data_IF_004371165874
#
_entry.id   IF_004371165874
#
_cell.length_a   1.000
_cell.length_b   1.000
_cell.length_c   1.000
_cell.angle_alpha   90.00
_cell.angle_beta   90.00
_cell.angle_gamma   90.00
#
_symmetry.space_group_name_H-M   'P 1'
#
loop_
_entity.id
_entity.type
_entity.pdbx_description
1 polymer ?
#
# COMPACT_ATOMS: atom_id res chain seq x y z
N UNK A 1 14.84 45.46 2.64
CA UNK A 1 14.74 43.63 3.37
C UNK A 1 14.53 42.14 2.71
N UNK A 2 15.07 41.84 1.80
CA UNK A 2 14.55 40.45 1.70
C UNK A 2 14.97 39.24 2.63
N UNK A 3 13.87 38.69 3.32
CA UNK A 3 13.81 37.91 4.73
C UNK A 3 14.53 36.60 3.30
N UNK A 4 16.01 36.07 3.31
CA UNK A 4 16.55 35.17 2.75
C UNK A 4 16.85 34.29 4.16
N UNK A 5 15.20 34.22 4.55
CA UNK A 5 15.11 32.46 4.89
C UNK A 5 15.64 31.54 4.42
N UNK A 6 17.11 31.41 4.20
CA UNK A 6 17.97 30.01 4.27
C UNK A 6 16.58 28.82 4.03
N UNK A 7 16.09 28.14 3.14
CA UNK A 7 15.23 27.14 3.12
C UNK A 7 16.08 25.92 3.46
N UNK A 8 15.65 25.29 4.66
CA UNK A 8 16.36 24.15 5.64
C UNK A 8 16.46 23.30 4.59
N UNK A 9 17.89 22.62 4.30
CA UNK A 9 17.70 21.14 2.97
C UNK A 9 16.58 20.32 3.40
N UNK A 10 16.19 19.82 2.46
CA UNK A 10 15.27 18.97 2.95
C UNK A 10 15.67 17.71 2.57
N UNK A 11 16.76 17.17 2.01
CA UNK A 11 17.46 15.84 1.95
C UNK A 11 19.03 16.22 2.91
N UNK A 12 19.08 14.65 3.37
CA UNK A 12 20.74 14.49 3.73
C UNK A 12 21.89 15.04 3.37
N UNK A 13 22.91 15.38 3.77
CA UNK A 13 24.04 16.11 2.82
C UNK A 13 24.57 14.94 2.09
N UNK A 14 24.98 13.80 1.95
CA UNK A 14 25.03 12.72 1.38
C UNK A 14 24.69 12.83 -0.23
N UNK A 15 23.12 12.82 0.02
CA UNK A 15 22.24 12.98 -1.10
C UNK A 15 21.55 14.78 -1.69
N UNK A 16 21.44 15.22 -0.93
CA UNK A 16 21.23 16.39 -1.50
C UNK A 16 21.99 17.22 -2.83
N UNK A 17 22.83 16.84 -3.03
CA UNK A 17 23.76 16.91 -4.70
C UNK A 17 22.27 16.52 -5.64
N UNK A 18 22.15 15.38 -5.23
CA UNK A 18 21.48 14.54 -6.99
C UNK A 18 20.33 14.55 -6.83
N UNK A 19 19.74 14.56 -5.37
CA UNK A 19 17.91 14.42 -5.10
C UNK A 19 17.29 15.69 -4.66
N UNK A 20 16.41 15.62 -4.58
CA UNK A 20 15.37 16.70 -4.72
C UNK A 20 13.69 16.14 -4.67
N UNK A 21 13.09 17.11 -3.84
CA UNK A 21 11.86 16.42 -3.86
C UNK A 21 10.86 17.37 -5.33
N UNK A 22 11.61 16.64 -6.78
CA UNK A 22 10.97 16.87 -7.85
C UNK A 22 10.62 15.99 -8.89
N UNK A 23 9.97 16.01 -9.90
CA UNK A 23 9.42 15.05 -10.58
C UNK A 23 10.61 13.95 -11.03
N UNK A 24 11.79 14.17 -11.22
CA UNK A 24 12.80 13.74 -11.82
C UNK A 24 13.03 12.64 -10.97
N UNK A 25 13.14 13.28 -9.56
CA UNK A 25 13.90 12.15 -8.52
C UNK A 25 12.35 11.51 -7.93
N UNK A 26 11.30 11.90 -8.18
CA UNK A 26 9.71 10.74 -8.10
C UNK A 26 9.96 10.00 -8.84
N UNK A 27 9.92 10.23 -9.86
CA UNK A 27 10.01 9.03 -11.67
C UNK A 27 11.01 8.06 -11.16
N UNK A 28 12.48 8.31 -10.93
CA UNK A 28 13.66 7.29 -10.31
C UNK A 28 13.07 6.17 -9.64
N UNK A 29 12.58 7.01 -8.22
CA UNK A 29 12.44 6.36 -6.90
C UNK A 29 11.68 5.28 -7.93
N UNK A 30 10.45 5.99 -8.54
CA UNK A 30 8.87 5.10 -8.25
C UNK A 30 9.33 4.23 -9.74
N UNK A 31 10.13 4.45 -10.67
CA UNK A 31 10.89 3.20 -11.67
C UNK A 31 11.05 2.13 -10.86
N UNK A 32 12.26 2.43 -9.81
CA UNK A 32 13.33 1.15 -9.56
C UNK A 32 12.00 0.53 -8.42
N UNK A 33 11.39 1.21 -7.04
CA UNK A 33 10.65 0.74 -6.41
C UNK A 33 9.84 -0.53 -6.73
N UNK A 34 8.68 0.31 -7.92
CA UNK A 34 7.79 -0.67 -8.76
C UNK A 34 8.80 -1.74 -9.44
N UNK A 35 9.40 -1.65 -10.03
CA UNK A 35 10.57 -2.88 -10.92
C UNK A 35 10.81 -3.90 -9.82
N UNK A 36 11.47 -3.44 -8.54
CA UNK A 36 11.53 -4.31 -7.69
C UNK A 36 10.72 -4.93 -7.30
N UNK A 37 9.81 -4.24 -6.35
CA UNK A 37 8.28 -4.89 -6.04
C UNK A 37 7.83 -5.57 -6.57
N UNK A 38 7.59 -5.15 -7.94
CA UNK A 38 6.93 -6.34 -9.04
C UNK A 38 7.22 -7.32 -9.18
N UNK A 39 8.50 -7.54 -9.33
CA UNK A 39 9.48 -9.07 -9.56
C UNK A 39 9.14 -9.54 -8.62
N UNK A 40 9.56 -9.01 -7.17
CA UNK A 40 9.47 -9.98 -5.80
C UNK A 40 8.34 -10.43 -5.64
N UNK A 41 6.54 -9.74 -5.94
CA UNK A 41 6.00 -10.10 -6.02
C UNK A 41 5.57 -11.54 -7.07
N UNK A 42 5.55 -10.95 -7.61
CA UNK A 42 5.91 -12.09 -8.95
C UNK A 42 6.74 -13.51 -8.41
N UNK A 43 8.18 -13.25 -7.48
CA UNK A 43 8.20 -14.44 -7.49
C UNK A 43 7.92 -15.35 -5.98
N UNK A 44 7.31 -14.19 -5.12
CA UNK A 44 6.79 -14.79 -4.57
C UNK A 44 5.27 -15.55 -4.99
N UNK A 45 4.82 -15.22 -5.53
CA UNK A 45 3.87 -16.03 -6.12
C UNK A 45 3.87 -17.28 -6.79
N UNK A 46 5.38 -17.58 -7.03
CA UNK A 46 5.99 -18.79 -7.78
C UNK A 46 6.19 -19.30 -6.33
N UNK A 47 6.82 -19.01 -5.62
CA UNK A 47 7.40 -19.90 -4.73
C UNK A 47 6.66 -19.82 -3.24
N UNK A 48 5.67 -18.98 -2.99
CA UNK A 48 4.82 -19.31 -2.00
C UNK A 48 5.63 -18.95 -1.42
N UNK A 49 6.25 -17.79 -1.02
CA UNK A 49 7.13 -17.04 0.28
C UNK A 49 6.94 -15.68 0.36
N UNK A 50 6.77 -15.21 0.42
CA UNK A 50 6.65 -13.44 1.10
C UNK A 50 7.78 -13.01 1.56
N UNK A 51 8.39 -13.29 2.21
CA UNK A 51 9.48 -12.96 3.05
C UNK A 51 10.43 -12.02 2.77
N UNK A 52 11.09 -11.81 1.49
CA UNK A 52 11.78 -10.90 0.87
C UNK A 52 10.45 -9.45 0.36
N UNK A 53 9.47 -9.93 -0.32
CA UNK A 53 8.45 -8.80 0.13
C UNK A 53 8.02 -8.50 1.44
N UNK A 54 8.01 -8.44 2.52
CA UNK A 54 8.17 -7.68 3.81
C UNK A 54 9.19 -7.20 4.06
N UNK A 55 10.76 -7.75 3.75
CA UNK A 55 11.81 -6.94 4.31
C UNK A 55 11.45 -5.69 3.29
N UNK A 56 11.04 -5.77 2.03
CA UNK A 56 10.68 -4.51 0.92
C UNK A 56 9.92 -3.37 1.48
N UNK A 57 9.21 -3.90 2.24
CA UNK A 57 8.11 -2.78 2.82
C UNK A 57 9.05 -2.40 3.61
N UNK A 58 9.94 -2.76 4.55
CA UNK A 58 10.37 -1.97 5.74
C UNK A 58 11.63 -1.18 4.53
N UNK A 59 12.43 -1.32 3.76
CA UNK A 59 13.29 -0.85 3.10
C UNK A 59 12.40 0.39 2.59
N UNK A 60 11.02 0.34 2.03
CA UNK A 60 10.46 1.47 1.54
C UNK A 60 10.09 2.23 2.81
N UNK A 61 9.61 1.85 3.98
CA UNK A 61 9.38 2.90 5.61
C UNK A 61 10.52 3.58 5.49
N UNK A 62 12.24 2.50 5.34
CA UNK A 62 13.42 3.37 5.81
C UNK A 62 13.85 4.19 4.74
N UNK A 63 13.18 4.52 3.55
CA UNK A 63 13.98 5.23 2.71
C UNK A 63 13.61 6.42 2.57
N UNK A 64 12.51 7.21 2.96
CA UNK A 64 12.79 8.74 3.76
C UNK A 64 13.25 8.95 4.59
N UNK A 65 13.10 8.12 5.58
CA UNK A 65 14.37 8.06 7.23
C UNK A 65 15.70 8.67 6.31
N UNK A 66 16.31 7.87 5.58
CA UNK A 66 17.32 7.83 5.25
C UNK A 66 17.96 8.81 3.92
N UNK A 67 16.87 8.86 3.39
CA UNK A 67 17.21 10.22 2.17
C UNK A 67 17.05 11.97 2.77
N UNK A 68 15.64 11.88 3.75
CA UNK A 68 15.44 12.91 3.76
C UNK A 68 15.51 13.67 5.57
N UNK A 69 16.21 14.82 5.44
CA UNK A 69 16.38 15.83 6.67
C UNK A 69 15.36 15.73 7.35
N UNK A 70 15.45 16.45 8.62
CA UNK A 70 14.10 16.64 9.39
C UNK A 70 12.98 17.64 8.85
N UNK A 71 13.56 18.56 8.24
CA UNK A 71 12.37 19.19 7.33
C UNK A 71 11.55 18.79 6.03
N UNK A 72 12.20 17.80 5.75
CA UNK A 72 12.30 16.78 4.86
C UNK A 72 11.31 15.85 4.62
N UNK A 73 11.46 15.09 6.03
CA UNK A 73 10.47 14.32 6.51
C UNK A 73 9.21 14.85 6.80
N UNK A 74 9.26 16.83 7.70
CA UNK A 74 7.80 17.15 8.13
C UNK A 74 7.11 17.34 6.89
N UNK A 75 8.05 17.39 5.82
CA UNK A 75 7.15 17.98 4.28
C UNK A 75 6.51 16.67 3.55
N UNK A 76 7.09 15.38 4.03
CA UNK A 76 5.88 14.18 3.34
C UNK A 76 4.75 13.83 4.68
N UNK A 77 4.77 14.61 5.62
CA UNK A 77 3.47 14.51 6.40
C UNK A 77 3.73 13.53 7.56
N UNK A 78 5.66 13.30 7.96
CA UNK A 78 6.02 12.75 9.30
C UNK A 78 5.76 13.45 10.32
N UNK A 79 4.81 13.88 10.91
CA UNK A 79 4.44 14.68 12.03
C UNK A 79 3.29 14.20 12.74
N UNK A 80 3.00 14.63 13.93
CA UNK A 80 1.71 14.30 14.71
C UNK A 80 0.51 15.10 14.03
N UNK A 81 -0.64 14.11 14.31
CA UNK A 81 -2.07 14.74 13.23
C UNK A 81 -2.10 16.04 14.05
N UNK A 82 -2.41 17.05 13.23
CA UNK A 82 -3.52 18.02 13.78
C UNK A 82 -4.52 17.81 14.14
N UNK A 83 -5.62 16.54 13.53
CA UNK A 83 -6.83 16.11 14.50
C UNK A 83 -7.14 14.76 14.78
N UNK A 84 -6.32 14.09 16.12
CA UNK A 84 -5.73 12.52 15.66
C UNK A 84 -7.29 12.05 15.45
N UNK A 85 -8.64 12.62 15.76
CA UNK A 85 -9.93 12.11 15.70
C UNK A 85 -10.12 11.46 14.06
N UNK A 86 -9.42 11.91 13.42
CA UNK A 86 -9.25 11.64 12.02
C UNK A 86 -8.97 10.36 11.42
N UNK A 87 -7.87 10.22 12.84
CA UNK A 87 -7.81 8.55 12.50
C UNK A 87 -8.54 7.48 12.47
N UNK A 88 -9.09 7.57 13.30
CA UNK A 88 -10.41 6.47 13.38
C UNK A 88 -11.62 6.71 12.20
N UNK A 89 -11.51 7.79 11.98
CA UNK A 89 -12.79 8.13 10.38
C UNK A 89 -11.67 7.37 9.15
N UNK A 90 -10.12 7.73 9.07
CA UNK A 90 -9.52 7.13 7.88
C UNK A 90 -9.12 5.44 8.06
N UNK A 91 -9.35 5.16 9.49
CA UNK A 91 -9.35 3.06 9.68
C UNK A 91 -10.70 2.98 8.93
N UNK A 92 -11.80 3.50 9.34
CA UNK A 92 -13.26 3.02 8.93
C UNK A 92 -13.37 3.12 7.06
N UNK A 93 -12.47 4.30 6.58
CA UNK A 93 -12.58 4.62 5.52
C UNK A 93 -11.82 3.53 4.69
N UNK A 94 -11.01 3.30 5.09
CA UNK A 94 -9.97 2.14 4.70
C UNK A 94 -10.72 0.56 4.60
N UNK A 95 -11.50 -0.02 5.83
CA UNK A 95 -12.39 -0.78 6.28
C UNK A 95 -13.59 -0.50 5.17
N UNK A 96 -14.15 0.28 5.31
CA UNK A 96 -15.11 0.29 4.09
C UNK A 96 -15.11 0.09 2.31
N UNK A 97 -13.89 1.00 2.26
CA UNK A 97 -12.99 0.93 0.98
C UNK A 97 -12.72 -0.63 0.53
N UNK A 98 -12.34 -1.48 1.41
CA UNK A 98 -12.13 -3.00 0.96
C UNK A 98 -13.56 -4.05 1.10
N UNK A 99 -14.34 -3.49 1.95
CA UNK A 99 -15.49 -4.27 2.31
C UNK A 99 -16.74 -4.25 0.75
N UNK A 100 -16.46 -2.44 0.16
CA UNK A 100 -16.74 -1.90 -1.30
C UNK A 100 -16.02 -3.25 -2.30
N UNK A 101 -14.55 -3.33 -2.57
CA UNK A 101 -14.50 -4.35 -3.25
C UNK A 101 -14.30 -5.52 -2.86
N UNK A 102 -14.89 -6.05 -1.58
CA UNK A 102 -14.72 -7.38 -1.43
C UNK A 102 -16.27 -7.80 -2.33
N UNK A 103 -17.19 -6.85 -1.47
CA UNK A 103 -19.01 -7.09 -2.28
C UNK A 103 -19.01 -7.29 -4.15
N UNK A 104 -18.12 -6.05 -4.27
CA UNK A 104 -18.25 -6.06 -6.12
C UNK A 104 -17.69 -7.29 -6.36
N UNK A 105 -16.49 -7.62 -5.52
CA UNK A 105 -15.77 -9.04 -6.48
C UNK A 105 -16.59 -10.33 -6.23
N UNK A 106 -17.25 -10.67 -4.92
CA UNK A 106 -18.08 -11.54 -4.77
C UNK A 106 -19.50 -11.68 -6.01
N UNK A 107 -19.68 -10.22 -6.40
CA UNK A 107 -20.90 -10.02 -7.40
C UNK A 107 -20.32 -10.29 -8.70
N UNK A 108 -19.65 -9.97 -9.00
CA UNK A 108 -18.94 -9.71 -10.76
C UNK A 108 -17.96 -11.37 -11.01
N UNK A 109 -17.44 -12.02 -9.96
CA UNK A 109 -16.31 -13.22 -10.09
C UNK A 109 -16.95 -14.38 -9.71
N UNK A 110 -17.74 -13.67 -8.43
CA UNK A 110 -17.98 -15.03 -7.47
C UNK A 110 -16.67 -15.90 -6.45
N UNK A 111 -16.72 -16.79 -6.24
CA UNK A 111 -15.68 -17.71 -5.26
C UNK A 111 -14.68 -18.26 -5.85
N UNK A 112 -14.47 -18.16 -7.48
CA UNK A 112 -12.93 -18.54 -8.53
C UNK A 112 -11.72 -17.99 -7.80
N UNK A 113 -10.97 -18.46 -8.54
CA UNK A 113 -9.40 -17.46 -8.90
C UNK A 113 -9.87 -16.30 -9.66
N UNK A 114 -11.01 -16.09 -10.34
CA UNK A 114 -10.74 -14.50 -10.99
C UNK A 114 -11.37 -13.70 -9.90
N UNK A 115 -11.86 -13.95 -8.69
CA UNK A 115 -12.04 -13.16 -7.55
C UNK A 115 -10.43 -12.95 -7.04
N UNK A 116 -10.10 -11.77 -6.87
CA UNK A 116 -8.82 -11.11 -6.53
C UNK A 116 -8.82 -11.99 -4.54
N UNK A 117 -9.86 -11.72 -3.76
CA UNK A 117 -9.38 -11.67 -2.63
C UNK A 117 -9.52 -13.79 -2.49
N UNK A 118 -9.92 -14.53 -3.26
CA UNK A 118 -9.61 -15.98 -3.56
C UNK A 118 -8.20 -16.08 -4.24
N UNK A 119 -7.78 -15.85 -4.83
CA UNK A 119 -6.39 -15.74 -5.15
C UNK A 119 -5.40 -15.57 -4.21
N UNK A 120 -5.43 -14.10 -3.59
CA UNK A 120 -4.56 -13.68 -2.90
C UNK A 120 -4.96 -14.83 -1.60
N UNK A 121 -5.78 -15.47 -1.54
CA UNK A 121 -5.85 -16.11 0.17
C UNK A 121 -4.79 -17.52 -0.01
N UNK A 122 -4.58 -17.59 -0.99
CA UNK A 122 -3.22 -18.58 -1.38
C UNK A 122 -2.11 -18.16 -0.94
N UNK A 123 -2.09 -17.12 -0.32
CA UNK A 123 -0.84 -16.30 0.58
C UNK A 123 -0.89 -17.49 1.67
N UNK A 124 -2.11 -17.92 2.27
CA UNK A 124 -1.71 -18.41 3.50
C UNK A 124 -2.07 -20.29 3.29
N UNK A 125 -1.77 -20.85 1.81
CA UNK A 125 -1.72 -21.50 1.81
C UNK A 125 -0.92 -22.71 3.03
N UNK A 126 -0.17 -22.40 3.42
CA UNK A 126 1.16 -22.55 4.50
C UNK A 126 -0.09 -23.15 5.60
N UNK A 127 -0.80 -22.40 5.82
CA UNK A 127 -1.61 -22.61 7.39
C UNK A 127 -2.27 -23.84 7.67
N UNK A 128 -2.76 -24.52 8.37
CA UNK A 128 -3.56 -25.52 8.81
C UNK A 128 -4.77 -25.53 8.33
N UNK A 129 -5.29 -26.53 7.74
CA UNK A 129 -6.32 -26.59 7.28
C UNK A 129 -6.92 -28.25 7.48
N UNK A 130 -8.36 -27.99 8.28
CA UNK A 130 -9.42 -26.95 8.53
C UNK A 130 -8.37 -26.76 10.07
N UNK A 131 -9.39 -25.28 10.20
CA UNK A 131 -8.96 -24.79 11.66
C UNK A 131 -9.95 -24.54 12.06
N UNK A 132 -9.59 -25.34 13.66
CA UNK A 132 -10.42 -24.61 14.83
C UNK A 132 -10.70 -23.27 14.82
N UNK A 133 -11.60 -22.95 15.45
CA UNK A 133 -11.85 -21.69 16.21
C UNK A 133 -11.17 -20.47 16.79
N UNK A 134 -10.04 -21.71 18.01
CA UNK A 134 -9.31 -20.84 18.87
C UNK A 134 -7.86 -21.04 17.44
N UNK A 135 -7.61 -21.77 17.05
CA UNK A 135 -6.15 -21.70 16.46
C UNK A 135 -6.75 -20.67 15.14
N UNK A 136 -7.75 -20.09 14.69
CA UNK A 136 -8.33 -19.25 13.23
C UNK A 136 -8.26 -18.20 14.02
N UNK A 137 -8.55 -17.40 15.31
CA UNK A 137 -8.39 -16.46 15.78
C UNK A 137 -7.21 -16.38 15.88
N UNK A 138 -6.36 -17.18 16.48
CA UNK A 138 -4.97 -16.27 17.16
C UNK A 138 -4.09 -16.04 15.60
N UNK A 139 -4.25 -17.33 14.79
CA UNK A 139 -3.57 -16.50 13.22
C UNK A 139 -4.12 -15.78 12.63
N UNK A 140 -5.07 -15.28 12.65
CA UNK A 140 -6.08 -14.06 12.16
C UNK A 140 -5.65 -12.79 13.09
N UNK A 141 -5.62 -13.21 14.26
CA UNK A 141 -4.81 -11.70 14.65
C UNK A 141 -3.15 -11.09 14.88
N UNK A 142 -2.38 -12.02 14.60
CA UNK A 142 -1.37 -12.21 14.22
C UNK A 142 -0.82 -11.44 12.70
N UNK A 143 -1.66 -12.07 11.75
CA UNK A 143 -1.61 -11.70 10.21
C UNK A 143 -1.89 -10.46 10.13
N UNK A 144 -3.05 -10.36 10.73
CA UNK A 144 -4.01 -8.62 10.65
C UNK A 144 -3.11 -7.66 11.48
N UNK A 145 -2.30 -7.96 12.41
CA UNK A 145 -1.37 -7.46 13.23
C UNK A 145 -0.05 -6.82 12.44
N UNK A 146 0.36 -8.27 11.47
CA UNK A 146 1.31 -7.92 10.56
C UNK A 146 1.14 -7.41 9.73
N UNK A 147 -0.29 -7.36 8.54
CA UNK A 147 -0.94 -6.59 7.48
C UNK A 147 -1.26 -5.05 7.80
N UNK A 148 -1.78 -4.95 9.09
CA UNK A 148 -1.80 -3.70 9.62
C UNK A 148 -0.33 -2.82 9.89
N UNK A 149 0.74 -3.15 9.98
CA UNK A 149 1.67 -2.50 10.15
C UNK A 149 2.95 -2.57 8.96
N UNK A 150 3.71 -3.56 8.34
CA UNK A 150 4.68 -3.71 7.63
C UNK A 150 4.26 -2.75 6.13
N UNK A 151 3.45 -3.16 5.51
CA UNK A 151 3.07 -2.80 4.62
C UNK A 151 2.15 -1.36 4.09
N UNK A 152 1.40 -1.29 5.04
CA UNK A 152 0.99 0.54 5.35
C UNK A 152 1.86 1.50 5.92
N UNK A 153 2.71 1.31 6.65
CA UNK A 153 3.86 1.65 7.04
C UNK A 153 4.51 2.21 5.51
N UNK A 154 5.04 0.90 5.04
CA UNK A 154 6.19 1.14 4.10
C UNK A 154 5.40 2.01 2.72
N UNK A 155 4.30 1.38 2.63
CA UNK A 155 3.90 1.82 1.16
C UNK A 155 3.46 3.08 1.14
N UNK A 156 2.98 3.87 2.71
CA UNK A 156 2.21 5.49 2.59
C UNK A 156 3.53 5.98 2.82
N UNK A 157 4.56 5.93 3.31
CA UNK A 157 5.51 6.63 3.82
C UNK A 157 6.16 6.86 2.65
N UNK A 158 6.38 6.02 1.52
CA UNK A 158 6.51 5.64 -0.01
C UNK A 158 6.11 6.34 -0.72
N UNK A 159 4.76 5.81 -0.68
CA UNK A 159 3.96 6.46 -1.97
C UNK A 159 3.18 8.08 -1.56
N UNK A 160 2.20 7.58 -0.87
CA UNK A 160 1.72 9.46 -0.38
C UNK A 160 2.62 10.37 0.28
N UNK A 161 4.49 10.01 0.61
CA UNK A 161 5.05 10.44 1.38
C UNK A 161 5.80 10.85 0.21
N UNK A 162 7.26 10.52 0.14
CA UNK A 162 8.20 10.70 -0.99
C UNK A 162 7.77 10.76 -2.50
N UNK A 163 7.16 9.76 -2.67
CA UNK A 163 7.05 10.16 -4.38
C UNK A 163 5.58 11.25 -4.82
N UNK A 164 4.72 11.02 -3.87
CA UNK A 164 3.39 12.10 -3.99
C UNK A 164 4.09 13.65 -3.92
N UNK A 165 5.00 14.16 -2.80
CA UNK A 165 5.78 15.44 -2.56
C UNK A 165 6.78 15.71 -4.07
N UNK A 166 7.05 14.65 -4.04
CA UNK A 166 8.35 14.92 -5.28
C UNK A 166 7.53 15.60 -6.56
N UNK A 167 6.64 14.85 -6.62
CA UNK A 167 4.94 15.86 -7.75
C UNK A 167 4.68 16.91 -7.95
N UNK A 168 4.38 17.14 -6.02
CA UNK A 168 3.32 17.83 -5.76
C UNK A 168 3.76 19.56 -6.47
N UNK A 169 4.97 19.95 -6.66
CA UNK A 169 5.55 21.40 -6.26
C UNK A 169 5.48 21.43 -8.08
N UNK A 170 5.33 20.55 -8.93
CA UNK A 170 4.95 20.55 -10.66
C UNK A 170 3.94 20.67 -11.06
N UNK A 171 2.81 19.80 -10.14
CA UNK A 171 1.39 18.93 -10.91
C UNK A 171 0.52 19.84 -9.71
N UNK A 172 0.96 19.74 -8.37
CA UNK A 172 -0.30 20.52 -7.63
C UNK A 172 -0.82 19.07 -6.79
N UNK A 173 -1.18 19.63 -5.40
CA UNK A 173 -1.68 18.42 -4.61
C UNK A 173 -2.32 17.28 -5.42
N UNK A 174 -3.53 17.72 -5.86
CA UNK A 174 -4.62 16.74 -6.70
C UNK A 174 -4.05 15.90 -7.92
N UNK A 175 -3.29 16.38 -8.66
CA UNK A 175 -2.75 15.94 -9.67
C UNK A 175 -1.66 14.68 -9.01
N UNK A 176 -0.75 15.32 -8.29
CA UNK A 176 0.20 14.33 -7.33
C UNK A 176 -0.41 13.08 -6.86
N UNK A 177 -1.82 13.46 -6.45
CA UNK A 177 -2.59 12.21 -5.79
C UNK A 177 -3.06 11.42 -6.98
N UNK A 178 -3.39 11.57 -8.20
CA UNK A 178 -3.86 10.65 -9.53
C UNK A 178 -2.32 9.81 -9.35
N UNK A 179 -0.98 10.71 -9.84
CA UNK A 179 -0.02 9.94 -10.33
C UNK A 179 0.54 8.85 -8.96
N UNK A 180 0.44 9.22 -7.63
CA UNK A 180 0.56 8.31 -6.58
C UNK A 180 -0.04 7.06 -6.87
N UNK A 181 -1.26 7.30 -6.85
CA UNK A 181 -2.25 6.73 -6.65
C UNK A 181 -2.42 5.67 -7.50
N UNK A 182 -2.15 5.85 -8.89
CA UNK A 182 -2.13 5.60 -10.27
C UNK A 182 -1.01 4.26 -10.10
N UNK A 183 0.09 4.65 -9.73
CA UNK A 183 1.33 3.96 -9.39
C UNK A 183 1.49 2.44 -8.53
N UNK A 184 0.41 3.08 -7.75
CA UNK A 184 0.36 2.32 -6.14
C UNK A 184 -0.72 1.00 -6.76
N UNK A 185 -1.46 1.64 -7.57
CA UNK A 185 -2.74 0.66 -8.12
C UNK A 185 -2.00 -0.65 -9.39
N UNK A 186 -0.90 0.05 -10.12
CA UNK A 186 -0.44 -0.40 -10.81
C UNK A 186 0.72 -1.99 -10.55
N UNK A 187 1.22 -1.66 -9.60
CA UNK A 187 2.50 -2.10 -9.08
C UNK A 187 1.36 -3.60 -8.36
N UNK A 188 0.70 -3.05 -7.78
CA UNK A 188 -0.27 -4.08 -7.01
C UNK A 188 -1.25 -5.75 -8.02
N UNK A 189 -1.16 -5.54 -9.89
CA UNK A 189 -1.43 -6.16 -10.54
C UNK A 189 -0.28 -7.30 -10.66
N UNK A 190 0.73 -7.49 -9.89
CA UNK A 190 1.41 -8.16 -9.55
C UNK A 190 1.08 -9.27 -8.51
N UNK A 191 0.44 -8.87 -7.46
CA UNK A 191 -0.79 -9.12 -6.62
C UNK A 191 -1.84 -10.03 -7.31
N UNK A 192 -2.56 -9.48 -8.10
CA UNK A 192 -3.95 -9.91 -8.60
C UNK A 192 -3.87 -9.11 -10.24
N UNK A 193 -4.54 -10.15 -11.43
CA UNK A 193 -4.47 -9.53 -12.56
C UNK A 193 -3.78 -10.28 -13.53
N UNK A 194 -2.81 -10.87 -12.61
CA UNK A 194 -1.36 -11.45 -13.41
C UNK A 194 -1.17 -12.56 -12.57
N UNK A 195 -1.99 -13.59 -12.85
CA UNK A 195 -1.79 -14.84 -12.24
C UNK A 195 -0.60 -15.79 -12.12
N UNK A 196 -0.54 -16.84 -11.19
CA UNK A 196 0.51 -17.69 -10.84
C UNK A 196 -0.39 -19.17 -11.19
N UNK A 197 -0.80 -19.89 -12.40
CA UNK A 197 -1.47 -21.40 -12.41
C UNK A 197 -0.34 -22.34 -12.75
N UNK A 198 -0.87 -23.75 -12.45
CA UNK A 198 0.39 -24.54 -13.24
C UNK A 198 0.45 -24.59 -14.56
N UNK A 199 0.03 -24.16 -15.82
CA UNK A 199 0.29 -23.75 -16.71
C UNK A 199 1.02 -22.33 -16.97
N UNK A 200 1.62 -21.45 -15.95
CA UNK A 200 1.98 -20.40 -15.85
C UNK A 200 1.17 -19.32 -15.71
N UNK A 201 2.01 -17.96 -16.30
CA UNK A 201 1.68 -16.72 -16.06
C UNK A 201 0.18 -16.59 -17.06
N UNK A 202 -0.77 -16.16 -16.36
CA UNK A 202 -2.37 -15.87 -17.05
C UNK A 202 -2.78 -14.34 -17.06
N UNK A 203 -2.54 -13.53 -17.64
CA UNK A 203 -3.27 -12.25 -17.04
C UNK A 203 -4.72 -12.62 -17.55
N UNK A 204 -6.11 -12.10 -16.75
CA UNK A 204 -7.09 -11.90 -16.22
C UNK A 204 -7.52 -10.16 -16.47
N UNK A 205 -7.79 -10.09 -17.73
CA UNK A 205 -8.20 -8.65 -18.40
C UNK A 205 -9.38 -7.89 -17.36
N UNK A 206 -10.28 -8.39 -17.26
CA UNK A 206 -11.31 -8.15 -16.43
C UNK A 206 -11.55 -7.88 -15.30
N UNK A 207 -10.48 -9.13 -14.28
CA UNK A 207 -10.57 -9.03 -13.12
C UNK A 207 -9.28 -7.80 -12.64
N UNK A 208 -8.27 -8.34 -13.47
CA UNK A 208 -7.26 -6.67 -13.57
C UNK A 208 -7.54 -5.78 -13.53
N UNK A 209 -8.49 -5.35 -14.68
CA UNK A 209 -9.00 -3.89 -14.43
C UNK A 209 -9.57 -3.34 -13.60
N UNK A 210 -10.55 -3.97 -12.92
CA UNK A 210 -11.08 -3.98 -11.48
C UNK A 210 -10.44 -4.21 -10.73
N UNK A 211 -9.34 -4.72 -10.65
CA UNK A 211 -8.37 -4.65 -9.15
C UNK A 211 -7.79 -3.45 -9.19
N UNK A 212 -7.09 -2.88 -10.39
CA UNK A 212 -6.53 -1.62 -10.54
C UNK A 212 -7.40 -0.55 -10.44
N UNK A 213 -8.20 -0.66 -11.33
CA UNK A 213 -9.43 0.54 -10.83
C UNK A 213 -9.94 0.64 -9.04
N UNK A 214 -10.22 -0.53 -8.77
CA UNK A 214 -10.62 -0.04 -7.24
C UNK A 214 -9.39 0.09 -6.08
N UNK A 215 -8.39 -0.29 -6.06
CA UNK A 215 -7.43 -0.05 -5.73
C UNK A 215 -6.82 1.67 -6.13
N UNK A 216 -6.81 2.35 -7.23
CA UNK A 216 -6.72 3.34 -7.77
C UNK A 216 -7.73 4.00 -7.00
N UNK A 217 -8.92 4.03 -6.67
CA UNK A 217 -10.06 4.78 -5.88
C UNK A 217 -9.67 4.79 -4.70
N UNK A 218 -9.31 3.49 -4.19
CA UNK A 218 -8.39 3.37 -2.51
C UNK A 218 -7.09 4.02 -2.19
N UNK A 219 -6.38 4.27 -3.32
CA UNK A 219 -5.29 5.09 -2.91
C UNK A 219 -6.13 6.38 -2.95
N UNK A 220 -6.72 7.39 -3.65
CA UNK A 220 -7.27 8.65 -3.47
C UNK A 220 -7.85 8.36 -2.06
N UNK A 221 -8.53 7.82 -1.68
CA UNK A 221 -9.40 7.45 -0.37
C UNK A 221 -7.75 7.93 0.67
N UNK A 222 -7.04 7.07 0.81
CA UNK A 222 -5.49 7.20 1.31
C UNK A 222 -4.91 8.55 1.56
N UNK A 223 -4.93 8.68 0.29
CA UNK A 223 -4.67 10.42 -0.01
C UNK A 223 -5.30 11.75 0.71
N UNK A 224 -6.82 11.21 0.99
CA UNK A 224 -8.18 11.99 1.55
C UNK A 224 -7.49 12.07 3.04
N UNK A 225 -7.44 10.85 3.59
CA UNK A 225 -7.19 10.84 4.87
C UNK A 225 -6.20 11.35 5.58
N UNK A 226 -5.05 11.11 4.91
CA UNK A 226 -3.42 11.98 5.12
C UNK A 226 -3.72 13.48 4.85
N UNK A 227 -5.17 13.91 4.20
CA UNK A 227 -5.13 15.38 4.20
C UNK A 227 -5.69 15.87 5.56
N UNK A 228 -6.90 14.73 5.50
CA UNK A 228 -7.87 15.19 6.68
C UNK A 228 -7.00 15.31 8.34
N UNK A 229 -6.42 14.26 8.53
CA UNK A 229 -5.84 14.35 9.83
C UNK A 229 -4.31 14.91 9.73
N UNK A 230 -4.05 15.69 8.70
CA UNK A 230 -2.78 16.58 8.15
C UNK A 230 -1.85 15.62 8.18
N UNK A 231 -1.16 14.52 8.51
CA UNK A 231 -0.22 13.54 8.78
C UNK A 231 -0.50 12.06 7.69
N UNK A 232 0.71 12.16 7.53
CA UNK A 232 1.27 10.54 7.33
C UNK A 232 0.17 9.37 7.92
N UNK A 233 0.08 9.40 8.99
CA UNK A 233 -0.74 8.72 9.84
C UNK A 233 -1.80 8.69 9.64
N UNK A 234 -2.99 9.15 8.89
CA UNK A 234 -4.08 9.36 7.94
C UNK A 234 -4.05 8.38 6.66
N UNK A 235 -3.08 8.11 6.19
CA UNK A 235 -2.99 7.47 5.47
C UNK A 235 -2.67 6.28 5.53
N UNK A 236 -1.89 5.71 6.35
CA UNK A 236 -1.17 4.15 7.04
C UNK A 236 -2.58 3.56 7.50
N UNK A 237 -3.21 4.80 8.20
CA UNK A 237 -4.70 3.99 9.53
C UNK A 237 -5.75 3.80 8.37
N UNK A 238 -6.04 4.23 7.09
CA UNK A 238 -6.99 4.03 6.21
C UNK A 238 -6.02 2.76 5.37
N UNK A 239 -5.06 2.93 5.43
CA UNK A 239 -4.63 1.39 4.82
C UNK A 239 -4.43 0.67 5.41
N UNK A 240 -4.12 0.46 6.72
CA UNK A 240 -4.38 -0.60 7.85
C UNK A 240 -5.69 -0.66 7.71
N UNK A 241 -6.37 -0.26 7.64
CA UNK A 241 -8.11 -0.63 8.19
C UNK A 241 -8.63 -1.59 6.77
N UNK A 242 -8.26 -1.47 5.54
CA UNK A 242 -8.18 -2.08 4.54
C UNK A 242 -7.36 -3.23 4.53
N UNK A 243 -6.50 -3.41 5.21
CA UNK A 243 -5.54 -4.71 5.55
C UNK A 243 -6.52 -5.61 6.48
N UNK A 244 -6.72 -5.06 7.21
CA UNK A 244 -7.76 -5.56 8.57
C UNK A 244 -8.78 -6.23 8.13
N UNK A 245 -10.21 -5.62 7.22
CA UNK A 245 -10.81 -5.93 6.30
C UNK A 245 -10.55 -7.31 5.47
N UNK A 246 -9.22 -6.74 4.69
CA UNK A 246 -9.38 -7.88 3.60
C UNK A 246 -8.53 -9.20 4.07
N UNK A 247 -7.87 -9.39 5.66
CA UNK A 247 -7.37 -10.54 6.32
C UNK A 247 -8.76 -11.24 7.16
N UNK A 248 -9.76 -9.96 7.31
CA UNK A 248 -11.01 -10.93 8.15
C UNK A 248 -11.29 -11.37 7.28
N UNK A 249 -11.80 -10.80 6.02
CA UNK A 249 -12.56 -11.50 5.21
C UNK A 249 -11.82 -12.51 4.68
N UNK A 250 -10.92 -13.03 4.35
CA UNK A 250 -9.96 -14.02 3.75
C UNK A 250 -10.38 -15.23 5.14
N UNK A 251 -9.86 -14.84 6.15
CA UNK A 251 -9.61 -15.87 7.37
C UNK A 251 -11.28 -16.32 7.70
N UNK A 252 -12.33 -15.56 7.57
CA UNK A 252 -13.91 -15.81 7.91
C UNK A 252 -14.38 -16.25 6.83
N UNK A 253 -14.46 -15.99 5.98
CA UNK A 253 -15.26 -15.88 4.00
C UNK A 253 -14.65 -16.93 3.16
N UNK A 254 -13.72 -16.96 3.42
CA UNK A 254 -12.29 -17.87 2.02
C UNK A 254 -11.92 -19.07 2.43
N UNK A 255 -11.12 -19.05 3.33
CA UNK A 255 -10.43 -20.25 4.18
C UNK A 255 -11.16 -21.05 5.03
N UNK A 256 -11.39 -22.77 4.22
CA UNK A 256 -12.11 -23.63 5.22
C UNK A 256 -12.39 -23.43 6.79
N UNK A 257 -13.45 -23.59 7.26
CA UNK A 257 -13.87 -23.87 8.67
C UNK A 257 -13.59 -25.11 9.16
N UNK A 258 -13.40 -25.54 9.87
CA UNK A 258 -13.56 -27.05 10.82
C UNK A 258 -14.74 -27.73 10.61
#
# INVERSE_FOLDING_TARGET
MTDARATSPLFRPPFRRWLGLNVRTGLILLGLFTAVRFGLVMQANVTQSYALVSVFFVVMALTPLVLLARDGRRRIGMIWPARPMRLLSALLAGVLSCCLMIVSAELLFGAGDDNAFVYISGTYAGLPSPMDDQTRLILFLVFAAIGMTFSPIGEELFYRGLVHESFTGRLGEARAAVVDSAAFAFVHLAHFGLIWRAAGWTLLPGPALWWVCGLFVTGLVFFWARRASGSILGAIFAHAGFNLAMTGWIFYGVLPGA
#
